data_IF_741537696887
#
_entry.id   IF_741537696887
#
_cell.length_a   1.000
_cell.length_b   1.000
_cell.length_c   1.000
_cell.angle_alpha   90.00
_cell.angle_beta   90.00
_cell.angle_gamma   90.00
#
_symmetry.space_group_name_H-M   'P 1'
#
loop_
_entity.id
_entity.type
_entity.pdbx_description
1 polymer ?
#
# COMPACT_ATOMS: atom_id res chain seq x y z
N UNK A 1 5.66 19.21 -16.52
CA UNK A 1 4.00 18.61 -16.69
C UNK A 1 4.43 16.97 -17.55
N UNK A 2 4.38 16.74 -18.63
CA UNK A 2 4.61 15.28 -19.22
C UNK A 2 5.81 14.43 -18.38
N UNK A 3 6.82 14.83 -17.94
CA UNK A 3 8.00 14.23 -17.52
C UNK A 3 7.34 13.80 -15.89
N UNK A 4 6.83 14.64 -15.26
CA UNK A 4 6.12 14.04 -14.03
C UNK A 4 4.95 13.03 -13.88
N UNK A 5 4.64 13.01 -14.40
CA UNK A 5 3.44 11.64 -14.88
C UNK A 5 4.34 10.66 -15.45
N UNK A 6 5.50 10.62 -15.88
CA UNK A 6 6.06 9.58 -16.03
C UNK A 6 6.91 9.01 -14.93
N UNK A 7 7.44 10.00 -14.04
CA UNK A 7 8.41 9.31 -12.41
C UNK A 7 7.49 8.58 -11.82
N UNK A 8 6.26 9.22 -11.65
CA UNK A 8 5.28 8.47 -10.70
C UNK A 8 4.16 7.50 -11.48
N UNK A 9 4.29 7.48 -12.82
CA UNK A 9 3.87 6.40 -14.14
C UNK A 9 4.93 5.54 -13.81
N UNK A 10 5.96 5.54 -13.61
CA UNK A 10 7.08 4.58 -13.92
C UNK A 10 7.28 4.11 -12.65
N UNK A 11 6.87 4.54 -11.54
CA UNK A 11 6.76 3.81 -9.82
C UNK A 11 5.55 2.95 -10.02
N UNK A 12 4.30 3.61 -10.49
CA UNK A 12 3.19 3.28 -10.72
C UNK A 12 3.08 1.98 -11.51
N UNK A 13 3.38 2.08 -12.74
CA UNK A 13 3.54 0.97 -14.23
C UNK A 13 4.46 0.46 -14.28
N UNK A 14 5.21 0.31 -13.41
CA UNK A 14 5.89 -1.34 -12.66
C UNK A 14 5.08 -1.82 -11.70
N UNK A 15 4.34 -1.10 -11.45
CA UNK A 15 3.00 -1.94 -10.31
C UNK A 15 1.67 -2.14 -11.04
N UNK A 16 1.78 -2.05 -12.42
CA UNK A 16 0.22 -2.11 -12.81
C UNK A 16 -0.16 -2.23 -14.46
N UNK A 17 1.36 -3.11 -14.73
CA UNK A 17 1.16 -3.54 -15.84
C UNK A 17 0.20 -4.84 -15.82
N UNK A 18 -1.10 -4.96 -16.24
CA UNK A 18 -2.30 -5.90 -16.38
C UNK A 18 -2.81 -4.94 -17.65
N UNK A 19 -2.49 -5.94 -18.97
CA UNK A 19 -3.33 -5.71 -19.89
C UNK A 19 -3.95 -4.81 -20.60
N UNK A 20 -3.45 -3.93 -21.70
CA UNK A 20 -3.96 -3.78 -22.74
C UNK A 20 -3.62 -4.81 -24.13
N UNK A 21 -4.10 -5.42 -24.28
CA UNK A 21 -4.38 -5.99 -25.97
C UNK A 21 -4.84 -4.73 -26.93
N UNK A 22 -4.28 -5.33 -28.57
CA UNK A 22 -4.76 -4.00 -29.25
C UNK A 22 -4.79 -2.88 -29.13
N UNK A 23 -3.89 -2.05 -30.23
CA UNK A 23 -4.07 -1.66 -31.31
C UNK A 23 -2.61 -0.91 -31.92
N UNK A 24 -1.84 -1.51 -33.20
CA UNK A 24 -1.57 -0.99 -34.26
C UNK A 24 -0.20 0.06 -34.20
N UNK A 25 1.01 0.02 -35.17
CA UNK A 25 2.27 0.48 -35.02
C UNK A 25 2.33 1.78 -35.93
N UNK A 26 2.41 2.75 -35.29
CA UNK A 26 2.46 4.52 -35.16
C UNK A 26 4.14 4.39 -35.46
N UNK A 27 5.45 4.22 -36.38
CA UNK A 27 6.12 4.56 -37.13
C UNK A 27 7.24 5.20 -36.19
N UNK A 28 7.86 4.76 -35.20
CA UNK A 28 9.08 5.67 -35.07
C UNK A 28 10.34 5.85 -36.05
N UNK A 29 9.99 6.71 -36.44
CA UNK A 29 11.60 7.13 -36.75
C UNK A 29 11.73 8.60 -36.51
N UNK A 30 12.88 8.92 -36.64
CA UNK A 30 13.65 10.09 -36.07
C UNK A 30 13.23 10.66 -34.67
N UNK A 31 14.43 10.08 -33.53
CA UNK A 31 15.24 10.79 -33.10
C UNK A 31 16.46 9.73 -31.53
N UNK A 32 16.68 9.54 -32.45
CA UNK A 32 17.93 8.51 -31.82
C UNK A 32 19.49 9.13 -32.58
N UNK A 33 20.40 9.08 -31.62
CA UNK A 33 21.46 9.70 -31.49
C UNK A 33 21.99 10.72 -31.35
N UNK A 34 22.05 11.07 -29.72
CA UNK A 34 22.98 11.89 -29.23
C UNK A 34 22.87 11.95 -27.63
N UNK A 35 22.87 11.24 -26.90
CA UNK A 35 23.27 11.02 -25.77
C UNK A 35 23.38 9.46 -25.47
N UNK A 36 25.11 9.86 -25.22
CA UNK A 36 25.51 8.03 -25.04
C UNK A 36 25.55 8.07 -23.80
N UNK A 37 24.49 7.60 -22.73
CA UNK A 37 24.43 6.87 -21.77
C UNK A 37 25.63 6.00 -21.61
N UNK A 38 26.61 6.45 -20.91
CA UNK A 38 27.14 4.75 -20.24
C UNK A 38 26.54 4.36 -18.88
N UNK A 39 26.33 2.95 -19.75
CA UNK A 39 25.86 1.92 -19.62
C UNK A 39 24.95 2.33 -17.65
N UNK A 40 23.87 2.01 -17.45
CA UNK A 40 22.79 1.86 -16.62
C UNK A 40 23.03 0.61 -16.24
N UNK A 41 24.26 0.44 -15.25
CA UNK A 41 24.04 -0.88 -14.27
C UNK A 41 22.80 -0.57 -13.28
N UNK A 42 21.53 -1.23 -14.15
CA UNK A 42 20.56 -1.64 -13.02
C UNK A 42 20.69 -2.95 -12.21
N UNK A 43 21.96 -3.52 -12.33
CA UNK A 43 22.23 -4.62 -11.54
C UNK A 43 22.51 -4.37 -10.27
N UNK A 44 23.30 -2.82 -10.09
CA UNK A 44 24.05 -2.45 -9.41
C UNK A 44 23.14 -2.24 -8.20
N UNK A 45 21.89 -1.24 -8.11
CA UNK A 45 20.93 -0.31 -7.30
C UNK A 45 20.01 -1.92 -6.71
N UNK A 46 19.79 -3.13 -8.26
CA UNK A 46 18.75 -4.38 -7.71
C UNK A 46 19.63 -5.18 -6.88
N UNK A 47 20.83 -5.16 -6.49
CA UNK A 47 21.98 -6.00 -5.69
C UNK A 47 21.64 -5.14 -4.58
N UNK A 48 21.98 -4.03 -4.31
CA UNK A 48 21.74 -3.45 -3.27
C UNK A 48 20.63 -3.59 -2.58
N UNK A 49 19.50 -3.73 -3.36
CA UNK A 49 17.99 -3.44 -2.46
C UNK A 49 18.33 -5.22 -2.42
N UNK A 50 18.71 -5.85 -3.00
CA UNK A 50 18.23 -7.12 -2.69
C UNK A 50 19.42 -7.71 -1.60
N UNK A 51 20.69 -7.08 -1.05
CA UNK A 51 21.49 -7.10 -0.39
C UNK A 51 20.32 -6.32 0.99
N UNK A 52 19.99 -4.87 1.30
CA UNK A 52 18.95 -4.50 1.88
C UNK A 52 18.01 -5.69 2.66
N UNK A 53 17.54 -6.47 1.73
CA UNK A 53 16.67 -7.21 2.17
C UNK A 53 17.02 -8.54 2.86
N UNK A 54 18.10 -8.96 2.31
CA UNK A 54 18.40 -9.93 2.88
C UNK A 54 18.90 -9.71 4.37
N UNK A 55 19.27 -8.64 4.86
CA UNK A 55 20.07 -7.97 5.42
C UNK A 55 18.59 -8.06 6.61
N UNK A 56 17.70 -7.32 6.29
CA UNK A 56 16.84 -7.73 7.02
C UNK A 56 15.61 -8.93 7.27
N UNK A 57 15.71 -9.50 6.37
CA UNK A 57 15.79 -11.31 6.73
C UNK A 57 16.61 -11.57 7.56
N UNK A 58 17.47 -11.03 8.00
CA UNK A 58 18.56 -11.44 8.98
C UNK A 58 18.43 -11.08 10.48
N UNK A 59 17.86 -10.27 10.48
CA UNK A 59 17.14 -9.05 11.52
C UNK A 59 16.73 -10.14 12.65
N UNK A 60 16.94 -10.02 13.89
CA UNK A 60 16.32 -10.68 15.06
C UNK A 60 14.60 -10.43 15.21
N UNK A 61 13.96 -9.27 15.03
CA UNK A 61 12.72 -8.99 14.89
C UNK A 61 12.08 -9.59 13.55
N UNK A 62 11.41 -10.29 14.16
CA UNK A 62 10.36 -11.17 13.02
C UNK A 62 9.87 -10.06 11.78
N UNK A 63 9.51 -8.98 12.35
CA UNK A 63 8.42 -7.77 11.53
C UNK A 63 9.33 -7.47 10.11
N UNK A 64 10.75 -7.10 10.90
CA UNK A 64 11.66 -6.31 9.76
C UNK A 64 12.14 -7.85 8.86
N UNK A 65 12.01 -9.34 9.07
CA UNK A 65 12.15 -10.48 8.38
C UNK A 65 10.84 -10.26 7.15
N UNK A 66 9.68 -9.94 7.80
CA UNK A 66 8.80 -9.85 6.82
C UNK A 66 8.77 -9.00 6.04
N UNK A 67 9.03 -7.70 6.89
CA UNK A 67 9.61 -6.48 5.59
C UNK A 67 10.50 -7.37 4.11
N UNK A 68 11.42 -7.49 4.71
CA UNK A 68 12.13 -7.80 3.68
C UNK A 68 11.75 -9.17 2.87
N UNK A 69 11.20 -9.75 3.44
CA UNK A 69 10.76 -11.22 2.72
C UNK A 69 9.47 -10.45 1.47
N UNK A 70 8.96 -9.97 1.99
CA UNK A 70 7.79 -9.05 0.86
C UNK A 70 8.01 -8.03 0.61
N UNK A 71 9.54 -7.63 0.45
CA UNK A 71 10.71 -7.06 -0.32
C UNK A 71 10.81 -8.27 -1.92
N UNK A 72 11.53 -8.96 -1.37
CA UNK A 72 12.25 -9.76 -2.22
C UNK A 72 11.45 -10.49 -2.79
N UNK A 73 9.88 -10.88 -2.51
CA UNK A 73 9.02 -11.34 -3.17
C UNK A 73 9.00 -10.28 -4.22
N UNK A 74 8.27 -9.00 -3.91
CA UNK A 74 8.19 -8.29 -4.99
C UNK A 74 9.19 -7.82 -6.31
N UNK A 75 10.26 -7.64 -5.95
CA UNK A 75 10.83 -7.61 -6.67
C UNK A 75 11.63 -8.70 -7.42
N UNK A 76 11.41 -9.80 -7.10
CA UNK A 76 11.79 -11.01 -8.28
C UNK A 76 10.41 -11.17 -8.80
N UNK A 77 9.11 -11.12 -8.16
CA UNK A 77 7.88 -11.22 -9.43
C UNK A 77 8.47 -10.31 -10.68
N UNK A 78 8.36 -9.22 -10.42
CA UNK A 78 8.98 -7.74 -11.69
C UNK A 78 10.05 -8.38 -12.62
N UNK A 79 10.74 -9.48 -12.45
CA UNK A 79 11.91 -9.72 -12.91
C UNK A 79 11.75 -11.16 -13.55
N UNK A 80 11.08 -12.04 -13.32
CA UNK A 80 10.59 -13.23 -14.08
C UNK A 80 9.70 -12.47 -15.49
N UNK A 81 8.81 -11.71 -15.70
CA UNK A 81 8.77 -11.31 -16.63
C UNK A 81 9.80 -10.91 -17.92
N UNK A 82 10.83 -10.65 -17.52
CA UNK A 82 11.76 -9.87 -18.56
C UNK A 82 13.10 -10.51 -19.06
N UNK A 83 13.74 -12.07 -18.25
CA UNK A 83 14.39 -12.45 -18.09
C UNK A 83 14.06 -14.28 -18.33
N UNK A 84 14.63 -15.12 -19.06
CA UNK A 84 14.51 -16.64 -19.07
C UNK A 84 15.60 -17.12 -17.88
N UNK A 85 15.85 -16.10 -17.22
CA UNK A 85 16.54 -17.10 -15.79
C UNK A 85 15.54 -16.58 -14.66
N UNK A 86 14.86 -17.62 -14.72
CA UNK A 86 14.33 -18.21 -13.57
C UNK A 86 14.87 -18.09 -12.13
N UNK A 87 15.42 -17.37 -11.65
CA UNK A 87 15.79 -17.05 -10.34
C UNK A 87 14.77 -17.06 -9.37
N UNK A 88 14.01 -18.38 -9.41
CA UNK A 88 13.03 -18.60 -8.69
C UNK A 88 13.30 -18.40 -6.97
N UNK A 89 13.01 -16.95 -6.70
CA UNK A 89 12.97 -16.74 -5.00
C UNK A 89 13.52 -18.24 -4.30
N UNK A 90 14.46 -18.23 -3.43
CA UNK A 90 14.49 -19.86 -3.17
C UNK A 90 13.21 -20.00 -1.97
N UNK A 91 12.23 -21.12 -2.48
CA UNK A 91 11.28 -21.32 -1.69
C UNK A 91 11.71 -21.66 -0.47
N UNK A 92 12.41 -22.88 -0.33
CA UNK A 92 12.65 -23.00 1.07
C UNK A 92 12.76 -21.74 1.96
N UNK A 93 13.65 -20.85 1.40
CA UNK A 93 14.06 -19.28 2.46
C UNK A 93 13.25 -19.39 2.93
N UNK A 94 11.89 -18.51 1.85
CA UNK A 94 10.60 -18.05 2.04
C UNK A 94 9.68 -19.17 2.53
N UNK A 95 9.54 -20.05 2.85
CA UNK A 95 8.76 -21.48 3.58
C UNK A 95 9.46 -20.78 4.97
N UNK A 96 10.98 -21.41 5.11
CA UNK A 96 11.77 -21.30 6.24
C UNK A 96 11.53 -19.81 7.30
N UNK A 97 11.17 -18.97 6.55
CA UNK A 97 10.69 -17.60 7.29
C UNK A 97 9.62 -17.79 7.80
N UNK A 98 8.38 -17.91 6.82
CA UNK A 98 7.10 -18.10 7.12
C UNK A 98 6.92 -19.11 8.27
N UNK A 99 7.31 -20.28 8.31
CA UNK A 99 7.25 -20.88 9.26
C UNK A 99 7.72 -19.97 11.25
N UNK A 100 9.05 -19.45 11.10
CA UNK A 100 9.56 -18.89 11.78
C UNK A 100 8.59 -17.86 12.30
N UNK A 101 8.05 -17.22 11.42
CA UNK A 101 6.71 -16.11 11.87
C UNK A 101 5.65 -16.65 12.52
N UNK A 102 5.14 -18.02 12.40
CA UNK A 102 4.37 -18.73 13.15
C UNK A 102 4.63 -19.19 14.75
N UNK A 103 6.14 -19.07 15.05
CA UNK A 103 7.10 -19.71 16.00
C UNK A 103 6.95 -18.22 16.75
N UNK A 104 6.64 -16.85 16.17
CA UNK A 104 7.20 -15.68 17.09
C UNK A 104 6.00 -15.53 18.38
N UNK A 105 6.35 -14.70 19.02
CA UNK A 105 5.37 -14.49 19.91
C UNK A 105 5.22 -12.59 19.81
N UNK A 106 6.33 -12.02 19.11
CA UNK A 106 6.68 -11.04 18.87
C UNK A 106 6.28 -10.57 17.43
N UNK A 107 5.37 -11.19 16.84
CA UNK A 107 5.08 -10.50 15.20
C UNK A 107 3.82 -9.94 15.27
N UNK A 108 3.50 -8.59 14.86
CA UNK A 108 2.50 -8.30 14.57
C UNK A 108 1.50 -8.21 14.00
N UNK A 109 0.06 -8.22 13.85
CA UNK A 109 -0.84 -8.80 12.84
C UNK A 109 -0.96 -7.84 11.57
N UNK A 110 -0.25 -6.71 11.21
CA UNK A 110 -0.10 -6.41 9.67
C UNK A 110 1.40 -7.58 9.10
N UNK A 111 2.30 -7.75 10.24
CA UNK A 111 3.17 -8.14 9.46
C UNK A 111 2.56 -10.00 9.27
N UNK A 112 1.63 -10.39 10.21
CA UNK A 112 1.03 -11.61 10.27
C UNK A 112 0.31 -11.83 9.07
N UNK A 113 -0.44 -10.75 8.97
CA UNK A 113 -1.55 -10.69 6.84
C UNK A 113 -0.94 -10.61 6.02
N UNK A 114 0.77 -9.73 6.14
CA UNK A 114 1.11 -9.60 4.89
C UNK A 114 2.02 -11.26 4.65
N UNK A 115 2.34 -12.20 5.92
CA UNK A 115 3.11 -13.02 5.80
C UNK A 115 2.11 -14.39 5.12
N UNK A 116 0.73 -14.39 5.81
CA UNK A 116 -0.24 -14.70 5.11
C UNK A 116 -0.58 -15.14 3.92
N UNK A 117 -0.56 -13.71 3.24
CA UNK A 117 -1.15 -13.23 1.73
C UNK A 117 0.02 -14.36 0.50
N UNK A 118 1.44 -13.82 1.28
CA UNK A 118 2.75 -14.19 0.59
C UNK A 118 2.83 -16.23 0.49
N UNK A 119 1.71 -16.84 1.37
CA UNK A 119 1.41 -18.37 1.36
C UNK A 119 0.21 -19.14 0.33
N UNK A 120 -0.50 -17.58 -0.49
CA UNK A 120 -1.63 -17.95 -1.49
C UNK A 120 -1.01 -17.70 -2.95
N UNK A 121 0.33 -17.08 -2.99
CA UNK A 121 1.07 -17.11 -4.39
C UNK A 121 1.19 -18.65 -4.68
N UNK A 122 1.71 -18.77 -5.95
CA UNK A 122 1.34 -19.93 -6.92
C UNK A 122 2.82 -20.61 -6.32
N UNK A 123 3.58 -20.03 -6.25
CA UNK A 123 5.10 -20.87 -5.56
C UNK A 123 5.03 -21.53 -4.23
N UNK A 124 4.14 -20.49 -3.33
CA UNK A 124 4.07 -21.46 -2.19
C UNK A 124 2.55 -22.11 -2.03
N UNK A 125 1.96 -22.38 -2.69
CA UNK A 125 0.55 -23.02 -2.35
C UNK A 125 0.83 -24.06 -2.07
N UNK A 126 0.21 -24.75 -0.68
CA UNK A 126 0.15 -26.04 -0.23
C UNK A 126 1.35 -26.24 0.41
N UNK A 127 2.12 -25.13 0.45
CA UNK A 127 3.41 -25.57 1.53
C UNK A 127 3.04 -24.90 2.86
N UNK A 128 2.41 -23.64 2.97
CA UNK A 128 2.46 -23.53 3.88
C UNK A 128 1.16 -23.74 5.11
N UNK A 129 1.25 -23.61 6.65
CA UNK A 129 0.27 -24.06 7.44
C UNK A 129 -0.65 -22.59 7.16
N UNK A 130 -1.22 -22.10 6.58
CA UNK A 130 -2.30 -21.42 5.87
C UNK A 130 -3.39 -21.48 7.45
N UNK A 131 -3.74 -22.55 7.95
CA UNK A 131 -4.67 -22.64 9.11
C UNK A 131 -4.17 -22.03 10.40
N UNK A 132 -3.16 -22.66 10.75
CA UNK A 132 -1.88 -21.79 11.73
C UNK A 132 -1.88 -20.20 11.35
N UNK A 133 -1.38 -19.49 10.59
CA UNK A 133 -1.55 -18.46 10.61
C UNK A 133 -3.24 -17.56 10.67
N UNK A 134 -3.89 -18.25 9.66
CA UNK A 134 -5.47 -17.88 10.69
C UNK A 134 -5.80 -17.75 12.19
N UNK A 135 -5.44 -18.68 12.90
CA UNK A 135 -5.85 -19.68 14.06
C UNK A 135 -4.87 -18.42 14.87
N UNK A 136 -3.68 -17.49 14.73
CA UNK A 136 -2.83 -16.56 15.39
C UNK A 136 -3.57 -15.29 14.90
N UNK A 137 -4.20 -15.40 13.36
CA UNK A 137 -4.39 -13.83 13.88
C UNK A 137 -6.10 -13.63 14.33
N UNK A 138 -6.94 -14.42 14.12
CA UNK A 138 -7.96 -14.67 14.78
C UNK A 138 -7.61 -14.52 16.38
N UNK A 139 -6.73 -14.99 16.83
CA UNK A 139 -6.43 -14.86 18.48
C UNK A 139 -6.11 -13.46 18.82
N UNK A 140 -5.15 -12.61 17.63
CA UNK A 140 -4.28 -11.48 17.98
C UNK A 140 -4.75 -10.43 18.01
N UNK A 141 -5.83 -10.36 16.78
CA UNK A 141 -6.74 -9.42 16.50
C UNK A 141 -8.18 -9.52 15.80
N UNK A 142 -8.95 -10.58 17.15
CA UNK A 142 -10.62 -10.73 16.54
C UNK A 142 -11.23 -9.51 15.75
N UNK A 143 -11.01 -8.57 16.47
CA UNK A 143 -11.81 -7.58 16.25
C UNK A 143 -11.33 -6.69 15.09
N UNK A 144 -10.23 -6.78 13.80
CA UNK A 144 -9.82 -6.36 12.94
C UNK A 144 -10.63 -7.43 11.52
N UNK A 145 -11.69 -6.74 11.09
CA UNK A 145 -12.06 -7.40 9.74
C UNK A 145 -11.03 -8.14 8.82
N UNK A 146 -9.95 -7.60 8.73
CA UNK A 146 -8.73 -8.06 7.69
C UNK A 146 -8.64 -9.11 7.81
N UNK A 147 -8.51 -9.87 9.25
CA UNK A 147 -8.74 -11.39 9.75
C UNK A 147 -9.25 -12.63 8.79
N UNK A 148 -10.52 -11.92 8.91
CA UNK A 148 -12.03 -12.89 8.13
C UNK A 148 -11.82 -13.08 6.46
N UNK A 149 -10.91 -12.21 5.85
CA UNK A 149 -11.42 -12.16 4.36
C UNK A 149 -10.75 -13.70 3.79
N UNK A 150 -9.54 -14.16 4.17
CA UNK A 150 -9.27 -15.40 3.66
C UNK A 150 -9.83 -16.71 3.63
N UNK A 151 -10.39 -16.55 4.40
CA UNK A 151 -11.74 -17.44 5.10
C UNK A 151 -12.99 -17.17 4.82
N UNK A 152 -13.27 -16.27 4.30
CA UNK A 152 -14.85 -15.49 2.95
C UNK A 152 -14.23 -16.13 2.00
N UNK A 153 -13.37 -15.96 1.65
CA UNK A 153 -12.37 -16.07 -0.22
C UNK A 153 -12.86 -17.88 -0.34
N UNK A 154 -12.19 -18.47 0.82
CA UNK A 154 -11.94 -20.16 0.70
C UNK A 154 -13.67 -20.30 0.58
N UNK A 155 -14.31 -20.16 1.80
CA UNK A 155 -15.88 -20.78 1.91
C UNK A 155 -16.80 -20.60 0.79
N UNK A 156 -16.53 -18.87 -0.40
CA UNK A 156 -17.53 -18.62 -1.57
C UNK A 156 -16.79 -19.54 -2.44
N UNK A 157 -15.19 -19.94 -2.75
CA UNK A 157 -15.00 -20.52 -3.42
C UNK A 157 -15.36 -22.03 -3.45
N UNK A 158 -15.51 -22.68 -2.62
CA UNK A 158 -16.18 -23.86 -2.45
C UNK A 158 -17.34 -23.81 -2.03
N UNK A 159 -18.42 -22.72 -1.73
CA UNK A 159 -19.76 -22.82 -2.26
C UNK A 159 -20.01 -23.75 -0.23
N UNK A 160 -19.78 -23.19 0.73
CA UNK A 160 -19.66 -23.59 1.58
C UNK A 160 -20.67 -22.42 2.60
N UNK A 161 -22.00 -22.90 2.34
CA UNK A 161 -23.09 -21.37 2.86
C UNK A 161 -23.30 -21.28 4.61
N UNK A 162 -22.73 -22.49 4.95
CA UNK A 162 -22.68 -22.38 6.86
C UNK A 162 -21.64 -21.78 7.18
N UNK A 163 -20.37 -21.73 6.29
CA UNK A 163 -19.11 -21.51 6.86
C UNK A 163 -19.30 -19.54 5.89
N UNK A 164 -20.06 -19.41 4.90
CA UNK A 164 -19.92 -17.90 4.43
C UNK A 164 -20.84 -17.40 5.79
N UNK A 165 -22.22 -17.95 6.07
CA UNK A 165 -22.91 -16.97 7.31
C UNK A 165 -22.20 -16.96 8.53
N UNK A 166 -21.31 -18.01 8.84
CA UNK A 166 -20.56 -17.83 10.30
C UNK A 166 -19.27 -16.73 10.17
N UNK A 167 -18.66 -16.34 9.19
CA UNK A 167 -17.38 -15.54 8.93
C UNK A 167 -18.43 -14.37 8.58
N UNK A 168 -19.41 -14.26 7.71
CA UNK A 168 -20.54 -13.06 7.63
C UNK A 168 -21.02 -12.36 9.30
N UNK A 169 -21.41 -13.39 9.99
CA UNK A 169 -21.20 -12.73 11.08
C UNK A 169 -20.18 -12.66 12.01
N UNK A 170 -19.55 -12.89 11.74
CA UNK A 170 -18.19 -12.83 12.96
C UNK A 170 -17.73 -11.37 12.72
N UNK A 171 -17.75 -10.88 11.20
CA UNK A 171 -17.17 -10.56 10.23
C UNK A 171 -18.12 -8.75 10.82
N UNK A 172 -19.11 -9.25 11.02
CA UNK A 172 -20.02 -7.79 11.39
C UNK A 172 -19.82 -7.62 12.94
N UNK A 173 -19.06 -8.21 13.54
CA UNK A 173 -19.25 -7.81 15.12
C UNK A 173 -17.65 -7.41 15.02
N UNK A 174 -16.90 -7.28 13.84
CA UNK A 174 -15.46 -6.51 14.10
C UNK A 174 -15.51 -5.18 14.27
N UNK A 175 -14.44 -4.53 15.32
CA UNK A 175 -14.82 -3.25 15.66
C UNK A 175 -14.29 -2.22 14.51
N UNK A 176 -13.25 -2.68 13.45
CA UNK A 176 -12.23 -1.89 12.89
C UNK A 176 -11.63 -2.70 11.86
N UNK A 177 -10.92 -1.99 10.30
CA UNK A 177 -10.48 -2.27 9.65
C UNK A 177 -8.87 -1.86 9.69
N UNK A 178 -8.32 -2.51 9.62
CA UNK A 178 -6.74 -2.12 9.58
C UNK A 178 -6.03 -3.19 8.80
N UNK A 179 -5.11 -2.51 7.94
CA UNK A 179 -4.27 -3.42 6.91
C UNK A 179 -3.20 -2.95 6.86
N UNK A 180 -2.85 -1.37 7.01
CA UNK A 180 -1.45 -0.47 6.77
C UNK A 180 -0.54 -1.41 7.96
N UNK A 181 0.70 -1.21 7.36
CA UNK A 181 2.27 -1.52 8.41
C UNK A 181 2.73 -0.17 8.49
N UNK A 182 2.99 0.23 9.27
CA UNK A 182 3.45 1.72 8.94
C UNK A 182 5.08 1.72 9.30
N UNK A 183 5.88 2.67 9.10
CA UNK A 183 6.86 2.33 8.83
C UNK A 183 7.21 3.18 10.47
N UNK A 184 8.24 2.35 11.30
CA UNK A 184 8.58 2.81 12.40
C UNK A 184 9.41 3.30 12.57
N UNK A 185 10.06 3.70 13.79
CA UNK A 185 11.39 4.60 13.76
C UNK A 185 12.09 3.67 13.89
N UNK A 186 12.05 2.52 14.56
CA UNK A 186 13.20 1.12 14.27
C UNK A 186 13.46 0.84 13.33
N UNK A 187 12.58 0.58 12.66
CA UNK A 187 12.65 0.25 10.45
C UNK A 187 13.41 1.28 9.99
N UNK A 188 12.70 2.81 10.45
CA UNK A 188 13.61 3.63 9.97
C UNK A 188 15.26 3.71 10.23
N UNK A 189 15.89 3.66 11.24
CA UNK A 189 16.54 3.49 12.39
C UNK A 189 17.84 2.32 11.39
N UNK A 190 17.27 1.28 11.42
CA UNK A 190 17.88 0.11 10.68
C UNK A 190 18.26 0.43 8.89
N UNK A 191 17.46 0.83 8.59
CA UNK A 191 17.68 1.69 7.13
C UNK A 191 18.86 2.33 7.31
N UNK A 192 18.80 3.38 8.01
CA UNK A 192 19.80 4.42 8.92
C UNK A 192 21.13 3.18 8.83
N UNK A 193 21.42 2.72 9.92
CA UNK A 193 22.56 1.66 9.46
C UNK A 193 22.47 1.19 8.52
N UNK A 194 22.54 0.11 8.07
CA UNK A 194 22.63 -0.21 6.51
C UNK A 194 23.14 0.18 5.73
N UNK A 195 22.55 1.62 5.31
CA UNK A 195 23.12 2.95 4.23
C UNK A 195 24.39 3.55 4.54
N UNK A 196 24.94 3.78 6.10
CA UNK A 196 25.84 3.56 6.55
C UNK A 196 27.12 3.18 6.38
N UNK A 197 27.00 1.91 6.51
CA UNK A 197 27.77 0.70 6.16
C UNK A 197 27.84 0.46 4.89
N UNK A 198 27.01 0.64 4.11
CA UNK A 198 26.82 0.36 2.61
C UNK A 198 26.01 0.91 1.75
N UNK A 199 26.74 2.27 1.50
CA UNK A 199 26.60 3.19 0.58
C UNK A 199 25.99 2.64 -0.53
N UNK A 200 25.15 3.85 -1.06
CA UNK A 200 24.40 3.49 -1.94
C UNK A 200 25.26 4.13 -3.24
N UNK A 201 25.13 3.23 -4.79
CA UNK A 201 25.57 3.50 -5.86
C UNK A 201 26.04 4.38 -6.38
N UNK A 202 26.91 5.27 -6.12
CA UNK A 202 27.93 7.02 -6.44
C UNK A 202 27.33 7.03 -7.65
N UNK A 203 27.90 6.33 -8.89
CA UNK A 203 27.98 6.62 -10.08
C UNK A 203 26.54 7.16 -11.28
N UNK A 204 25.56 6.82 -10.23
CA UNK A 204 24.12 7.41 -11.80
C UNK A 204 23.14 7.56 -10.70
N UNK A 205 22.93 7.58 -9.36
CA UNK A 205 21.47 8.00 -8.76
C UNK A 205 22.30 9.36 -8.62
N UNK A 206 23.46 9.47 -8.07
CA UNK A 206 24.35 11.31 -8.51
C UNK A 206 23.51 11.93 -9.73
N UNK A 207 23.87 11.40 -11.35
CA UNK A 207 24.36 11.95 -12.37
C UNK A 207 22.57 11.92 -12.41
N UNK A 208 21.58 10.97 -12.39
CA UNK A 208 20.31 11.15 -12.74
C UNK A 208 19.43 11.93 -11.92
N UNK A 209 20.17 11.95 -10.48
CA UNK A 209 19.10 13.07 -9.39
C UNK A 209 19.80 14.10 -9.96
N UNK A 210 21.08 14.70 -9.86
CA UNK A 210 21.46 15.80 -10.22
C UNK A 210 20.96 16.54 -11.78
N UNK A 211 20.95 15.48 -12.80
CA UNK A 211 20.38 15.59 -14.05
C UNK A 211 18.87 16.22 -14.18
N UNK A 212 18.00 15.62 -13.56
CA UNK A 212 16.73 15.91 -13.44
C UNK A 212 16.84 16.78 -12.08
N UNK A 213 17.38 17.18 -11.31
CA UNK A 213 16.53 18.07 -9.94
C UNK A 213 18.08 19.18 -9.32
N UNK A 214 18.72 19.37 -10.42
CA UNK A 214 20.08 20.45 -10.36
C UNK A 214 20.33 20.83 -9.18
N UNK A 215 21.32 21.07 -8.92
CA UNK A 215 21.88 21.91 -7.30
C UNK A 215 22.07 21.16 -6.45
N UNK A 216 21.40 20.09 -6.27
CA UNK A 216 21.41 19.42 -5.12
C UNK A 216 22.56 19.02 -3.94
N UNK A 217 23.00 19.09 -2.56
CA UNK A 217 24.02 18.88 -2.11
C UNK A 217 23.92 17.16 -1.90
N UNK A 218 24.88 16.28 -1.77
CA UNK A 218 24.94 15.16 -1.39
C UNK A 218 24.46 14.75 -0.25
N UNK A 219 24.55 15.91 0.74
CA UNK A 219 23.29 15.59 1.83
C UNK A 219 21.65 15.29 1.25
N UNK A 220 21.32 15.99 0.78
CA UNK A 220 19.74 16.22 -0.25
C UNK A 220 19.76 14.70 -0.82
N UNK A 221 20.68 14.71 -1.71
CA UNK A 221 20.51 13.34 -2.52
C UNK A 221 20.62 11.86 -1.67
N UNK A 222 21.13 12.42 -0.32
CA UNK A 222 21.11 10.68 0.36
C UNK A 222 19.93 10.86 1.39
N UNK A 223 19.64 11.99 1.73
CA UNK A 223 18.12 11.81 2.29
C UNK A 223 16.51 11.44 0.94
N UNK A 224 17.11 12.16 0.14
CA UNK A 224 16.14 11.57 -0.98
C UNK A 224 15.93 9.74 -1.56
N UNK A 225 17.52 9.37 -1.54
CA UNK A 225 17.65 7.99 -1.62
C UNK A 225 16.90 7.26 -0.63
N UNK A 226 17.08 7.74 0.55
CA UNK A 226 16.69 7.21 2.26
C UNK A 226 14.92 7.30 1.86
N UNK A 227 14.19 8.72 1.32
CA UNK A 227 13.24 8.71 1.71
C UNK A 227 12.34 7.59 0.64
N UNK A 228 12.91 7.40 -0.13
CA UNK A 228 12.76 6.51 -1.82
C UNK A 228 12.51 5.20 -1.49
N UNK A 229 13.40 4.71 -1.00
CA UNK A 229 13.76 3.46 -0.34
C UNK A 229 11.95 2.84 1.11
N UNK A 230 12.16 4.23 1.58
CA UNK A 230 11.40 3.67 2.95
C UNK A 230 9.62 3.76 2.46
N UNK A 231 9.51 5.00 1.41
CA UNK A 231 8.51 4.61 0.74
C UNK A 231 8.11 3.93 -0.42
N UNK A 232 8.84 3.39 -0.88
CA UNK A 232 8.75 1.69 -0.99
C UNK A 232 8.58 0.46 -0.50
N UNK A 233 9.11 0.60 0.81
CA UNK A 233 8.78 -0.32 1.64
C UNK A 233 7.32 -0.04 2.00
N UNK A 234 6.75 1.08 2.62
CA UNK A 234 5.01 1.79 2.53
C UNK A 234 4.24 0.64 1.77
N UNK A 235 4.46 1.42 0.07
CA UNK A 235 4.20 1.27 -0.54
C UNK A 235 3.57 -0.44 -1.28
N UNK A 236 4.61 -1.44 -0.76
CA UNK A 236 4.37 -2.97 -0.97
C UNK A 236 4.16 -3.54 0.01
N UNK A 237 3.73 -2.45 1.43
CA UNK A 237 2.49 -2.60 2.58
C UNK A 237 1.35 -2.58 2.70
N UNK A 238 1.19 -1.26 1.64
CA UNK A 238 -0.24 -1.37 1.37
C UNK A 238 -0.88 -2.11 0.30
N UNK A 239 -0.11 -2.39 -0.50
CA UNK A 239 -0.31 -3.20 -1.64
C UNK A 239 -0.95 -4.62 -1.17
N UNK A 240 -0.98 -5.16 -0.02
CA UNK A 240 -1.56 -6.49 0.28
C UNK A 240 -2.90 -6.13 1.07
N UNK A 241 -3.82 -5.37 -0.10
CA UNK A 241 -4.85 -5.36 0.04
C UNK A 241 -5.83 -6.23 0.11
N UNK A 242 -6.71 -7.00 1.12
CA UNK A 242 -7.46 -8.10 0.83
C UNK A 242 -8.10 -8.37 -0.26
N UNK A 243 -8.69 -9.28 -0.90
CA UNK A 243 -9.57 -9.74 -1.75
C UNK A 243 -10.74 -9.52 -1.88
N UNK A 244 -11.43 -8.57 -2.29
CA UNK A 244 -12.73 -8.03 -2.02
C UNK A 244 -13.98 -8.47 -2.61
N UNK A 245 -13.76 -9.12 -3.56
CA UNK A 245 -14.88 -9.79 -4.66
C UNK A 245 -15.30 -10.94 -3.96
N UNK A 246 -15.19 -11.92 -2.71
CA UNK A 246 -15.35 -12.87 -1.90
C UNK A 246 -16.71 -12.10 -1.08
N UNK A 247 -16.19 -10.99 -0.39
CA UNK A 247 -17.45 -10.15 0.25
C UNK A 247 -18.70 -10.16 -0.41
N UNK A 248 -18.53 -9.35 -1.79
CA UNK A 248 -19.41 -8.96 -2.31
C UNK A 248 -20.14 -9.93 -2.63
N UNK A 249 -19.49 -11.06 -3.60
CA UNK A 249 -20.81 -12.18 -3.61
C UNK A 249 -20.99 -12.92 -2.73
N UNK A 250 -21.02 -13.29 -1.39
CA UNK A 250 -21.18 -13.28 -0.18
C UNK A 250 -22.43 -12.68 -0.06
N UNK A 251 -22.27 -11.23 0.23
CA UNK A 251 -23.43 -10.04 0.71
C UNK A 251 -24.71 -10.73 -0.82
N UNK A 252 -24.35 -10.91 -2.16
CA UNK A 252 -25.37 -10.61 -2.84
C UNK A 252 -25.95 -11.75 -2.98
N UNK A 253 -25.57 -12.97 -2.65
CA UNK A 253 -25.93 -14.41 -2.73
C UNK A 253 -26.97 -15.13 -1.67
N UNK A 254 -26.64 -14.18 -0.38
CA UNK A 254 -27.00 -14.90 0.73
C UNK A 254 -28.22 -13.52 1.24
N UNK A 255 -29.10 -13.61 1.03
CA UNK A 255 -29.79 -12.13 1.17
C UNK A 255 -30.66 -12.74 3.16
N UNK A 256 -30.13 -13.75 3.60
CA UNK A 256 -30.56 -13.94 5.33
C UNK A 256 -29.47 -12.98 6.20
N UNK A 257 -28.12 -13.06 5.52
CA UNK A 257 -27.04 -12.13 5.66
C UNK A 257 -26.77 -10.42 5.53
N UNK A 258 -28.08 -10.23 4.96
CA UNK A 258 -28.22 -8.73 4.37
C UNK A 258 -28.13 -7.79 6.03
N UNK A 259 -27.87 -8.00 7.02
CA UNK A 259 -27.83 -7.12 8.18
C UNK A 259 -26.54 -7.21 8.90
N UNK A 260 -25.58 -8.30 8.54
CA UNK A 260 -24.37 -8.89 9.01
C UNK A 260 -23.48 -7.82 7.89
N UNK A 261 -23.74 -7.83 6.03
CA UNK A 261 -23.31 -7.14 4.98
C UNK A 261 -23.45 -5.57 5.15
N UNK A 262 -24.48 -5.20 5.74
CA UNK A 262 -24.36 -3.69 6.28
C UNK A 262 -23.51 -3.31 7.58
N UNK A 263 -23.71 -4.38 8.65
CA UNK A 263 -22.96 -3.44 9.46
C UNK A 263 -21.49 -3.95 9.09
N UNK A 264 -20.90 -4.32 8.54
CA UNK A 264 -19.72 -4.84 7.64
C UNK A 264 -18.94 -3.49 6.99
N UNK A 265 -20.16 -2.88 5.98
CA UNK A 265 -20.24 -2.26 5.27
C UNK A 265 -19.98 -0.64 6.11
N UNK A 266 -20.67 -0.38 7.24
CA UNK A 266 -20.52 0.31 8.19
C UNK A 266 -18.95 0.61 9.11
N UNK A 267 -18.64 -0.17 9.38
CA UNK A 267 -17.35 -1.06 9.80
C UNK A 267 -16.09 -0.37 8.84
N UNK A 268 -16.55 -0.63 7.28
CA UNK A 268 -15.24 -0.35 6.34
C UNK A 268 -15.39 1.48 6.12
N UNK A 269 -16.82 2.07 6.14
CA UNK A 269 -17.40 3.15 6.18
C UNK A 269 -16.45 4.04 7.04
N UNK A 270 -16.59 3.64 8.57
CA UNK A 270 -16.65 4.44 9.96
C UNK A 270 -15.38 4.45 10.43
N UNK A 271 -14.66 2.87 10.11
CA UNK A 271 -13.65 2.46 10.76
C UNK A 271 -12.55 2.23 10.58
N UNK A 272 -12.26 2.54 9.47
CA UNK A 272 -11.53 1.93 8.17
C UNK A 272 -10.23 2.87 8.66
N UNK A 273 -9.05 2.22 8.79
CA UNK A 273 -7.23 2.96 8.37
C UNK A 273 -7.28 3.34 6.87
N UNK A 274 -7.97 2.77 5.85
CA UNK A 274 -7.50 2.80 4.18
C UNK A 274 -8.85 3.59 3.68
N UNK A 275 -8.33 4.48 2.84
CA UNK A 275 -9.85 5.26 2.14
C UNK A 275 -10.54 4.23 0.96
N UNK A 276 -8.92 3.20 0.49
CA UNK A 276 -10.18 2.09 -0.27
C UNK A 276 -10.89 1.60 0.27
N UNK A 277 -11.04 0.70 1.16
CA UNK A 277 -11.71 0.20 2.59
C UNK A 277 -12.90 1.50 2.60
N UNK A 278 -12.95 2.24 2.68
CA UNK A 278 -13.95 3.24 2.98
C UNK A 278 -14.59 2.91 1.79
N UNK A 279 -14.24 3.59 0.72
CA UNK A 279 -14.70 3.46 -0.59
C UNK A 279 -15.51 2.26 -0.85
N UNK A 280 -14.66 1.07 -0.88
CA UNK A 280 -15.57 -0.08 -0.50
C UNK A 280 -16.65 -0.34 0.38
N UNK A 281 -16.70 0.28 1.80
CA UNK A 281 -17.78 -0.09 2.32
C UNK A 281 -19.04 1.08 1.75
N UNK A 282 -18.81 2.37 1.58
CA UNK A 282 -19.87 2.76 0.54
C UNK A 282 -20.21 2.20 -0.76
N UNK A 283 -19.55 1.26 -1.72
CA UNK A 283 -20.17 0.45 -2.51
C UNK A 283 -21.11 -0.77 -2.30
N UNK A 284 -20.59 -1.38 -1.35
CA UNK A 284 -21.21 -2.48 -0.50
C UNK A 284 -22.39 -2.08 -0.11
N UNK A 285 -22.79 -1.10 0.78
CA UNK A 285 -23.83 -0.14 1.35
C UNK A 285 -24.63 0.28 0.52
N UNK A 286 -24.52 0.66 -0.97
CA UNK A 286 -25.26 0.82 -1.82
C UNK A 286 -25.54 -0.28 -2.40
N UNK A 287 -24.72 -0.93 -2.90
CA UNK A 287 -25.12 -2.89 -3.36
C UNK A 287 -26.59 -3.49 -2.48
N UNK A 288 -26.12 -2.99 -1.22
CA UNK A 288 -27.09 -3.92 -0.23
C UNK A 288 -28.50 -3.50 -0.35
N UNK A 289 -28.43 -1.63 -0.51
CA UNK A 289 -29.18 -0.98 -0.06
C UNK A 289 -30.31 -1.13 -1.58
N UNK A 290 -29.52 -1.75 -2.92
CA UNK A 290 -30.34 -1.80 -4.23
C UNK A 290 -31.00 -3.20 -3.62
N UNK A 291 -30.29 -4.13 -3.84
CA UNK A 291 -30.70 -5.56 -3.40
C UNK A 291 -31.85 -6.13 -2.71
N UNK A 292 -31.79 -5.33 -1.41
CA UNK A 292 -33.07 -5.24 -0.43
C UNK A 292 -34.66 -3.80 -1.40
N UNK A 293 -34.24 -3.38 -1.59
CA UNK A 293 -35.11 -2.00 -2.50
C UNK A 293 -35.21 -1.28 -1.50
N UNK A 294 -34.16 -0.95 -0.68
CA UNK A 294 -33.88 0.35 0.30
C UNK A 294 -33.92 1.20 -0.04
N UNK A 295 -34.83 2.16 -1.41
CA UNK A 295 -34.40 3.50 -1.96
C UNK A 295 -33.57 4.50 -1.09
N UNK A 296 -34.15 4.34 0.28
CA UNK A 296 -33.94 5.52 1.47
C UNK A 296 -32.19 4.99 2.16
N UNK A 297 -32.03 4.09 2.31
CA UNK A 297 -30.39 3.89 2.54
C UNK A 297 -29.72 3.85 1.58
N UNK A 298 -29.88 3.50 0.23
CA UNK A 298 -29.26 3.93 -1.03
C UNK A 298 -28.89 5.14 -1.21
N UNK A 299 -29.98 6.31 -1.24
CA UNK A 299 -29.80 7.64 -1.66
C UNK A 299 -28.65 8.29 -0.49
N UNK A 300 -28.90 7.86 0.71
CA UNK A 300 -28.22 8.45 1.89
C UNK A 300 -26.21 7.77 1.72
N UNK A 301 -26.28 6.51 1.45
CA UNK A 301 -25.05 6.23 1.00
C UNK A 301 -23.94 6.95 -0.56
N UNK A 302 -25.09 6.86 -1.44
CA UNK A 302 -24.75 7.88 -2.39
C UNK A 302 -23.79 9.08 -1.63
N UNK A 303 -25.25 10.00 -0.79
CA UNK A 303 -24.78 11.19 -0.70
C UNK A 303 -23.60 11.12 0.38
N UNK A 304 -23.48 10.71 1.30
CA UNK A 304 -22.51 10.40 2.02
C UNK A 304 -21.13 9.83 1.42
N UNK A 305 -20.98 8.98 0.23
CA UNK A 305 -19.93 8.61 -0.48
C UNK A 305 -19.60 10.30 -1.57
N UNK A 306 -20.61 10.71 -1.88
CA UNK A 306 -20.20 12.33 -2.48
C UNK A 306 -19.44 12.89 -1.34
N UNK A 307 -20.18 13.38 -0.57
CA UNK A 307 -19.32 13.86 0.78
C UNK A 307 -18.04 13.79 0.86
N UNK A 308 -17.77 12.18 0.75
CA UNK A 308 -15.93 11.64 1.17
C UNK A 308 -15.01 12.07 -0.28
N UNK A 309 -15.67 12.14 -1.38
CA UNK A 309 -15.05 11.95 -2.71
C UNK A 309 -14.98 14.29 -2.63
N UNK A 310 -15.74 14.77 -1.82
CA UNK A 310 -15.57 16.04 -1.73
C UNK A 310 -14.47 16.42 -0.82
N UNK A 311 -14.38 16.15 0.17
CA UNK A 311 -13.72 15.97 1.21
C UNK A 311 -12.25 15.75 0.93
N UNK A 312 -11.73 14.34 0.44
CA UNK A 312 -10.52 14.03 0.08
C UNK A 312 -9.83 14.87 -1.40
N UNK A 313 -11.00 15.65 -2.40
CA UNK A 313 -11.24 16.32 -3.48
C UNK A 313 -10.28 17.87 -2.82
N UNK A 314 -11.13 18.11 -1.25
CA UNK A 314 -10.85 19.71 -0.95
C UNK A 314 -9.18 19.21 -0.28
N UNK A 315 -8.65 18.49 0.44
CA UNK A 315 -7.95 18.14 1.03
C UNK A 315 -6.69 18.05 0.36
N UNK A 316 -6.89 17.56 -1.15
CA UNK A 316 -5.69 17.18 -1.86
C UNK A 316 -5.35 18.73 -2.83
N UNK A 317 -6.44 19.59 -2.63
CA UNK A 317 -6.20 20.70 -3.72
C UNK A 317 -4.72 21.49 -3.32
N UNK A 318 -4.22 21.66 -2.34
CA UNK A 318 -2.86 22.72 -2.04
C UNK A 318 -2.06 21.86 -3.36
N UNK A 319 -1.95 20.36 -3.11
CA UNK A 319 -0.74 19.68 -3.80
C UNK A 319 -0.82 20.32 -5.19
N UNK A 320 -1.96 20.74 -5.51
CA UNK A 320 -1.94 21.17 -7.20
C UNK A 320 -1.12 22.65 -7.38
N UNK A 321 -1.15 23.49 -6.09
CA UNK A 321 -0.20 24.66 -6.30
C UNK A 321 0.98 24.26 -5.77
N UNK A 322 1.58 23.30 -5.44
CA UNK A 322 3.05 23.09 -5.16
C UNK A 322 3.98 22.74 -6.69
N UNK A 323 4.63 24.09 -7.07
CA UNK A 323 5.38 24.11 -8.32
C UNK A 323 6.93 23.31 -8.23
N UNK A 324 7.19 23.08 -6.89
CA UNK A 324 8.34 21.89 -7.55
C UNK A 324 8.25 20.64 -6.53
N UNK A 325 8.00 19.53 -7.65
CA UNK A 325 7.71 18.40 -7.24
C UNK A 325 8.00 17.65 -5.49
N UNK A 326 9.85 18.65 -5.56
CA UNK A 326 10.41 17.65 -4.41
C UNK A 326 9.61 18.06 -3.34
N UNK A 327 8.55 18.92 -3.24
CA UNK A 327 7.82 18.62 -1.54
C UNK A 327 7.69 17.69 -1.61
N UNK A 328 7.63 16.40 -1.95
CA UNK A 328 6.97 15.11 -1.53
C UNK A 328 8.20 14.36 -1.27
N UNK A 329 9.35 14.99 -1.01
CA UNK A 329 10.46 14.35 -0.69
C UNK A 329 11.63 15.07 0.20
N UNK A 330 10.63 16.14 0.91
CA UNK A 330 10.86 16.93 1.85
C UNK A 330 10.39 16.52 3.47
N UNK A 331 11.73 15.72 4.04
CA UNK A 331 11.62 15.88 5.40
C UNK A 331 9.91 15.72 6.29
N UNK A 332 9.76 16.85 6.13
CA UNK A 332 8.61 16.93 7.48
C UNK A 332 7.11 16.20 6.13
N UNK A 333 6.89 16.38 5.13
CA UNK A 333 6.21 15.83 4.40
C UNK A 333 6.39 13.82 4.52
N UNK A 334 7.04 13.54 3.85
CA UNK A 334 7.84 12.47 4.22
C UNK A 334 7.86 11.88 5.51
N UNK A 335 8.09 12.61 6.60
CA UNK A 335 7.46 11.82 7.87
C UNK A 335 6.32 11.81 8.00
N UNK A 336 5.24 12.45 7.86
CA UNK A 336 3.61 12.57 7.99
C UNK A 336 3.27 11.54 6.91
N UNK A 337 3.86 10.85 5.27
CA UNK A 337 2.94 9.72 4.85
C UNK A 337 3.95 8.61 5.38
N UNK A 338 5.16 8.25 6.04
CA UNK A 338 6.03 7.13 6.36
C UNK A 338 5.44 6.87 7.88
N UNK A 339 4.96 7.85 8.58
CA UNK A 339 4.83 6.62 9.96
C UNK A 339 2.73 6.93 10.62
N UNK A 340 2.32 7.17 8.99
CA UNK A 340 0.86 7.32 9.89
C UNK A 340 0.35 5.88 9.62
N UNK A 341 -0.26 5.15 10.86
CA UNK A 341 -1.08 4.49 10.59
C UNK A 341 -2.23 4.30 10.29
N UNK A 342 -2.58 5.49 9.60
CA UNK A 342 -4.24 5.90 9.22
C UNK A 342 -4.11 6.80 8.07
N UNK A 343 -4.43 6.30 6.74
CA UNK A 343 -4.31 6.96 5.48
C UNK A 343 -5.17 8.97 5.52
N UNK A 344 -6.48 8.49 6.03
CA UNK A 344 -7.01 9.54 6.24
C UNK A 344 -6.41 10.78 7.20
N UNK A 345 -5.67 10.25 8.34
CA UNK A 345 -4.99 11.26 9.17
C UNK A 345 -3.74 11.46 8.40
N UNK A 346 -2.68 11.19 7.82
CA UNK A 346 -1.76 11.23 6.92
C UNK A 346 -2.36 12.17 5.66
N UNK A 347 -3.57 11.79 5.11
CA UNK A 347 -4.27 13.14 4.11
C UNK A 347 -3.90 14.68 4.59
N UNK A 348 -5.13 14.53 5.94
CA UNK A 348 -5.12 15.54 6.51
C UNK A 348 -3.97 16.43 7.07
N UNK A 349 -3.20 15.70 7.84
CA UNK A 349 -1.49 15.86 8.03
C UNK A 349 -0.88 16.78 6.80
N UNK A 350 -0.84 16.19 5.90
CA UNK A 350 -0.24 16.36 4.33
C UNK A 350 -0.67 17.84 3.92
N UNK A 351 -1.91 17.67 3.79
CA UNK A 351 -2.50 19.05 3.65
C UNK A 351 -2.77 20.28 4.78
N UNK A 352 -2.68 20.14 5.62
CA UNK A 352 -2.03 21.13 6.90
C UNK A 352 -0.58 21.23 6.50
N UNK A 353 0.22 20.47 6.21
CA UNK A 353 1.52 21.15 6.25
C UNK A 353 1.78 21.43 5.08
N UNK A 354 1.03 21.31 3.98
CA UNK A 354 1.19 22.24 3.25
C UNK A 354 0.40 23.50 2.60
N UNK A 355 -0.44 23.78 3.45
CA UNK A 355 -1.13 24.93 3.61
C UNK A 355 0.12 25.60 4.30
N UNK A 356 0.53 25.12 5.49
CA UNK A 356 1.65 26.15 6.51
C UNK A 356 2.43 26.61 5.53
N UNK A 357 3.22 25.68 4.43
CA UNK A 357 4.31 26.21 3.70
C UNK A 357 3.31 27.15 2.62
N UNK A 358 2.32 26.83 2.09
CA UNK A 358 1.62 28.44 0.86
C UNK A 358 1.17 29.20 1.57
N UNK A 359 0.97 29.43 2.69
CA UNK A 359 -0.27 30.66 3.83
C UNK A 359 0.02 31.87 3.40
N UNK A 360 1.63 32.07 3.31
CA UNK A 360 2.44 33.59 3.21
C UNK A 360 2.90 33.97 1.33
N UNK A 361 2.77 32.49 0.89
CA UNK A 361 3.22 32.65 -1.06
C UNK A 361 2.25 33.52 -1.33
N UNK A 362 0.91 33.95 -0.80
CA UNK A 362 -0.28 34.71 -1.96
C UNK A 362 -1.02 34.29 -3.32
N UNK A 363 -0.51 32.74 -3.01
CA UNK A 363 -0.78 31.95 -4.06
C UNK A 363 -2.57 32.21 -4.07
N UNK A 364 -3.62 32.31 -5.23
CA UNK A 364 -4.87 32.24 -5.62
C UNK A 364 -5.22 30.76 -5.40
N UNK A 365 -6.23 30.08 -4.89
CA UNK A 365 -6.84 28.57 -4.37
C UNK A 365 -6.32 28.12 -3.63
N UNK A 366 -5.40 28.59 -2.46
CA UNK A 366 -5.08 28.09 -1.28
C UNK A 366 -6.29 27.93 -0.70
N UNK A 367 -6.40 26.24 0.11
CA UNK A 367 -7.31 26.20 0.89
C UNK A 367 -7.17 25.91 2.15
N UNK A 368 -7.80 26.49 3.08
CA UNK A 368 -7.51 25.87 4.12
C UNK A 368 -7.97 24.74 4.72
N UNK A 369 -7.31 23.22 4.94
CA UNK A 369 -7.79 22.44 5.32
C UNK A 369 -8.79 22.46 6.62
N UNK A 370 -9.12 22.75 6.96
CA UNK A 370 -10.03 22.99 8.58
C UNK A 370 -11.16 23.40 7.49
N UNK A 371 -11.19 23.99 6.52
CA UNK A 371 -12.75 24.17 5.44
C UNK A 371 -13.14 23.11 4.92
N UNK A 372 -12.48 22.04 4.87
CA UNK A 372 -12.55 20.57 4.04
C UNK A 372 -12.92 19.82 5.34
N UNK A 373 -13.20 19.86 6.75
CA UNK A 373 -13.80 18.88 8.03
C UNK A 373 -13.25 18.37 8.18
N UNK A 374 -12.26 18.84 8.87
CA UNK A 374 -11.29 17.33 9.75
C UNK A 374 -11.45 16.44 10.33
N UNK A 375 -11.16 15.04 10.46
CA UNK A 375 -11.83 14.32 10.75
C UNK A 375 -10.97 13.81 12.20
N UNK A 376 -9.73 13.72 12.00
CA UNK A 376 -8.88 12.71 12.22
C UNK A 376 -7.43 13.94 12.90
N UNK A 377 -7.16 14.86 12.74
CA UNK A 377 -6.17 15.78 13.57
C UNK A 377 -7.41 16.84 13.88
N UNK A 378 -6.94 17.74 14.83
CA UNK A 378 -6.92 18.87 15.65
C UNK A 378 -5.45 19.80 15.05
N UNK A 379 -5.63 20.81 14.34
CA UNK A 379 -4.44 21.94 13.83
C UNK A 379 -4.09 22.40 14.93
N UNK A 380 -3.37 22.49 15.73
CA UNK A 380 -2.45 24.00 16.38
C UNK A 380 -2.46 25.11 16.42
#
# INVERSE_FOLDING_TARGET
MKAMTAIVLILLLSISSVESKDHNPISQNSITDELSIEAYDANAERRWMIELSMHLLQHQDINFNVMGLNHLNHSILHQAKHENDNENFNAELKLSILNRVLESQSITTSALLAARMMCQQADMAGRCDVENFNQQLFKQAPENINVYFTELSHAVQHSDTAMIDLILRQMSQAEYSQFMVPITVEFETEIDEYMNDHPWVDAFSKDFIEAEFRDLSESAVATLVKQSILQYYYIMNISNVPVLRPLMTACEQFQATATHCQSIASILMDHSDSMIMTTIGYDLNQKMSQIFGDAQSQMESERRYQEFVDYQSCLLKNHSLMDDPMYQFEEGFMAIMLQGAHEGRQMESAAWYLYQQLKDSGREGLVDPRNCGLRFIEPD
#
